data_IF_533793893292
#
_entry.id   IF_533793893292
#
_cell.length_a   1.000
_cell.length_b   1.000
_cell.length_c   1.000
_cell.angle_alpha   90.00
_cell.angle_beta   90.00
_cell.angle_gamma   90.00
#
_symmetry.space_group_name_H-M   'P 1'
#
loop_
_entity.id
_entity.type
_entity.pdbx_description
1 polymer ?
#
# COMPACT_ATOMS: atom_id res chain seq x y z
N UNK A 1 7.99 -8.38 -63.55
CA UNK A 1 7.08 -9.05 -62.45
C UNK A 1 8.14 -9.56 -61.06
N UNK A 2 7.94 -8.00 -60.05
CA UNK A 2 8.61 -8.30 -58.84
C UNK A 2 7.21 -8.52 -57.95
N UNK A 3 7.36 -9.77 -57.80
CA UNK A 3 6.69 -10.16 -56.31
C UNK A 3 6.94 -9.94 -55.08
N UNK A 4 6.12 -8.67 -54.62
CA UNK A 4 6.52 -8.16 -53.30
C UNK A 4 5.43 -9.02 -51.99
N UNK A 5 5.90 -10.15 -50.95
CA UNK A 5 5.95 -11.19 -50.11
C UNK A 5 5.03 -10.11 -49.08
N UNK A 6 3.77 -10.17 -48.82
CA UNK A 6 3.00 -9.68 -47.75
C UNK A 6 4.14 -10.38 -46.65
N UNK A 7 4.59 -9.68 -45.62
CA UNK A 7 4.89 -10.61 -44.42
C UNK A 7 3.55 -9.97 -43.40
N UNK A 8 2.69 -11.17 -43.02
CA UNK A 8 1.77 -11.12 -42.21
C UNK A 8 1.89 -11.16 -40.88
N UNK A 9 2.21 -9.78 -39.88
CA UNK A 9 2.17 -9.79 -38.70
C UNK A 9 1.37 -10.33 -37.92
N UNK A 10 1.20 -11.69 -37.09
CA UNK A 10 0.67 -12.20 -36.11
C UNK A 10 0.52 -11.54 -35.19
N UNK A 11 -0.63 -11.02 -33.98
CA UNK A 11 -0.39 -10.24 -33.02
C UNK A 11 0.10 -11.43 -32.13
N UNK A 12 1.72 -10.39 -31.43
CA UNK A 12 1.68 -11.46 -30.21
C UNK A 12 0.78 -11.42 -29.12
N UNK A 13 0.12 -12.17 -28.85
CA UNK A 13 -0.95 -11.95 -27.51
C UNK A 13 -0.10 -12.40 -26.81
N UNK A 14 0.78 -10.93 -25.83
CA UNK A 14 1.74 -10.97 -24.38
C UNK A 14 0.39 -11.83 -23.51
N UNK A 15 0.12 -12.65 -22.77
CA UNK A 15 -0.75 -12.93 -21.74
C UNK A 15 -0.20 -12.02 -20.70
N UNK A 16 -0.37 -10.98 -20.07
CA UNK A 16 -0.06 -10.49 -19.22
C UNK A 16 -0.35 -11.07 -17.75
N UNK A 17 0.48 -11.59 -17.20
CA UNK A 17 0.41 -12.44 -15.98
C UNK A 17 -0.25 -11.37 -15.07
N UNK A 18 -1.53 -12.22 -14.35
CA UNK A 18 -1.84 -10.87 -13.12
C UNK A 18 -1.04 -10.35 -12.44
N UNK A 19 -1.54 -9.10 -12.43
CA UNK A 19 -0.35 -8.08 -11.44
C UNK A 19 -0.34 -9.01 -10.30
N UNK A 20 1.03 -9.25 -9.84
CA UNK A 20 1.30 -9.21 -8.39
C UNK A 20 0.62 -8.73 -7.29
N UNK A 21 -0.44 -9.21 -6.42
CA UNK A 21 -1.03 -8.75 -4.96
C UNK A 21 0.57 -7.68 -4.58
N UNK A 22 0.11 -5.87 -4.28
CA UNK A 22 1.24 -5.05 -3.67
C UNK A 22 1.36 -5.29 -1.90
N UNK A 23 2.13 -5.82 -1.65
CA UNK A 23 2.04 -5.49 0.08
C UNK A 23 2.24 -3.89 0.15
N UNK A 24 1.68 -3.80 0.84
CA UNK A 24 1.63 -2.32 1.23
C UNK A 24 2.23 -2.21 2.78
N UNK A 25 3.75 -1.79 3.35
CA UNK A 25 4.00 -1.68 4.41
C UNK A 25 3.88 -0.94 5.23
N UNK A 26 3.56 -1.44 6.96
CA UNK A 26 2.99 -0.80 8.03
C UNK A 26 3.47 0.18 7.87
N UNK A 27 2.39 1.31 8.71
CA UNK A 27 2.56 2.80 8.87
C UNK A 27 2.70 2.92 10.20
N UNK A 28 3.84 3.33 10.96
CA UNK A 28 4.10 4.32 11.83
C UNK A 28 2.67 5.42 12.29
N UNK A 29 1.83 5.19 13.24
CA UNK A 29 0.83 6.40 13.25
C UNK A 29 1.13 7.15 14.45
N UNK A 30 1.52 6.48 15.67
CA UNK A 30 1.92 7.38 16.76
C UNK A 30 2.25 6.56 17.84
N UNK A 31 3.17 7.04 18.55
CA UNK A 31 3.26 6.23 20.01
C UNK A 31 3.23 7.26 21.39
N UNK A 32 2.98 6.14 22.68
CA UNK A 32 2.82 6.71 23.67
C UNK A 32 3.89 5.97 24.42
N UNK A 33 4.24 6.62 25.68
CA UNK A 33 4.86 6.25 26.77
C UNK A 33 4.76 6.52 28.23
N UNK A 34 4.81 5.49 29.45
CA UNK A 34 5.04 5.59 29.91
C UNK A 34 5.82 4.54 31.34
N UNK A 35 6.38 5.51 32.29
CA UNK A 35 7.63 4.84 33.18
C UNK A 35 6.65 4.98 35.08
N UNK A 36 7.19 4.14 35.98
CA UNK A 36 7.11 4.63 37.02
C UNK A 36 8.25 5.90 37.95
N UNK A 37 8.92 6.87 36.89
CA UNK A 37 9.75 7.66 36.91
C UNK A 37 10.75 7.25 38.24
N UNK A 38 10.91 7.62 38.88
CA UNK A 38 11.85 7.84 40.26
C UNK A 38 11.40 6.72 41.56
N UNK A 39 10.08 6.36 41.11
CA UNK A 39 9.62 5.39 41.85
C UNK A 39 9.61 4.06 41.35
N UNK A 40 9.65 3.00 42.34
CA UNK A 40 8.98 1.66 42.36
C UNK A 40 7.82 1.65 42.79
N UNK A 41 7.02 0.89 42.00
CA UNK A 41 5.69 0.98 41.97
C UNK A 41 5.47 -0.97 41.23
N UNK A 42 4.20 -1.34 41.70
CA UNK A 42 3.51 -2.38 41.54
C UNK A 42 2.64 -2.71 39.93
N UNK A 43 2.23 -1.17 39.23
CA UNK A 43 1.77 -0.80 38.30
C UNK A 43 1.93 0.63 38.17
N UNK A 44 1.70 0.52 36.48
CA UNK A 44 2.29 1.04 35.71
C UNK A 44 0.84 1.16 34.36
N UNK A 45 0.40 2.45 34.02
CA UNK A 45 -0.71 3.22 33.20
C UNK A 45 0.14 3.36 32.03
N UNK A 46 -0.52 2.99 31.11
CA UNK A 46 0.04 3.55 29.49
C UNK A 46 -1.57 3.49 28.59
N UNK A 47 -1.14 5.19 28.31
CA UNK A 47 -2.65 5.45 27.52
C UNK A 47 -2.55 4.54 26.02
N UNK A 48 -3.77 4.58 25.73
CA UNK A 48 -3.75 3.98 24.26
C UNK A 48 -3.04 5.39 22.98
N UNK A 49 -2.73 5.36 22.03
CA UNK A 49 -2.25 5.83 21.39
C UNK A 49 -3.54 6.85 20.78
N UNK A 50 -4.04 8.03 20.89
CA UNK A 50 -4.83 9.19 20.25
C UNK A 50 -5.34 9.13 18.81
N UNK A 51 -4.53 8.19 18.04
CA UNK A 51 -5.02 7.94 16.62
C UNK A 51 -5.26 6.50 16.26
N UNK A 52 -5.39 5.50 17.43
CA UNK A 52 -5.85 4.42 16.87
C UNK A 52 -7.15 4.40 16.62
N UNK A 53 -6.84 3.44 15.49
CA UNK A 53 -8.46 2.98 14.98
C UNK A 53 -8.84 1.41 15.18
N UNK A 54 -9.75 0.83 14.58
CA UNK A 54 -9.90 -0.54 15.15
C UNK A 54 -9.60 -0.85 13.67
N UNK A 55 -8.87 -1.87 14.00
CA UNK A 55 -8.03 -2.77 12.79
C UNK A 55 -6.94 -1.97 12.66
N UNK A 56 -6.23 -1.42 13.30
CA UNK A 56 -4.63 -0.69 13.95
C UNK A 56 -4.72 -2.10 14.85
N UNK A 57 -2.79 -2.39 14.60
CA UNK A 57 -1.84 -3.17 14.97
C UNK A 57 -1.44 -2.01 16.30
N UNK A 58 -1.53 -2.37 17.41
CA UNK A 58 -0.81 -2.08 18.92
C UNK A 58 0.24 -2.90 19.08
N UNK A 59 1.43 -2.04 19.39
CA UNK A 59 2.71 -3.13 19.56
C UNK A 59 3.26 -2.57 20.78
N UNK A 60 3.49 -3.31 22.21
CA UNK A 60 3.78 -3.13 23.19
C UNK A 60 4.93 -3.56 23.62
N UNK A 61 6.33 -2.42 23.99
CA UNK A 61 7.67 -2.93 24.50
C UNK A 61 7.15 -2.54 25.71
N UNK A 62 8.22 -3.64 26.76
CA UNK A 62 7.70 -3.49 27.89
C UNK A 62 8.94 -3.85 28.75
N UNK A 63 9.92 -2.90 29.54
CA UNK A 63 10.63 -3.24 30.19
C UNK A 63 10.37 -2.96 31.62
N UNK A 64 11.38 -3.89 32.15
CA UNK A 64 10.77 -4.33 34.09
C UNK A 64 11.86 -4.70 34.81
N UNK A 65 12.57 -3.85 36.05
CA UNK A 65 13.66 -4.49 37.08
C UNK A 65 13.32 -5.72 37.63
N UNK A 66 12.63 -6.53 37.14
CA UNK A 66 12.26 -8.29 37.74
C UNK A 66 11.88 -9.22 36.61
N UNK A 67 12.38 -10.05 36.52
CA UNK A 67 12.06 -11.12 35.32
C UNK A 67 10.58 -12.24 35.34
N UNK A 68 9.67 -11.01 35.35
CA UNK A 68 7.81 -11.10 35.97
C UNK A 68 7.47 -10.59 34.16
N UNK A 69 6.40 -11.03 33.67
CA UNK A 69 5.69 -10.35 32.77
C UNK A 69 4.07 -9.86 33.79
N UNK A 70 3.52 -8.32 33.31
CA UNK A 70 2.78 -8.16 33.98
C UNK A 70 1.43 -8.66 33.59
N UNK A 71 0.20 -8.60 34.34
CA UNK A 71 -0.93 -8.48 34.32
C UNK A 71 -1.59 -7.61 33.41
N UNK A 72 -2.62 -7.78 33.02
CA UNK A 72 -3.48 -6.38 32.75
C UNK A 72 -3.69 -6.39 31.37
N UNK A 73 -3.23 -7.23 30.25
CA UNK A 73 -2.64 -7.19 29.05
C UNK A 73 -3.91 -8.27 28.42
N UNK A 74 -4.75 -8.38 28.77
CA UNK A 74 -6.30 -9.32 28.05
C UNK A 74 -6.77 -8.77 26.69
N UNK A 75 -6.38 -9.43 26.20
CA UNK A 75 -6.44 -9.21 24.87
C UNK A 75 -5.11 -9.26 23.98
N UNK A 76 -4.09 -8.99 24.46
CA UNK A 76 -3.07 -8.91 24.02
C UNK A 76 -2.22 -10.79 24.00
N UNK A 77 -1.57 -10.20 22.72
CA UNK A 77 -0.62 -11.51 22.32
C UNK A 77 0.48 -11.18 22.24
N UNK A 78 1.62 -11.89 23.39
CA UNK A 78 2.74 -11.76 23.83
C UNK A 78 3.74 -12.48 22.57
N UNK A 79 4.38 -11.68 22.04
CA UNK A 79 5.45 -11.81 20.85
C UNK A 79 6.67 -12.85 21.58
N UNK A 80 7.54 -12.08 22.42
CA UNK A 80 8.58 -12.55 22.47
C UNK A 80 9.24 -11.92 24.01
N UNK A 81 9.60 -12.57 24.82
CA UNK A 81 10.92 -12.24 26.29
C UNK A 81 11.73 -12.65 26.43
N UNK A 82 12.75 -11.89 26.69
CA UNK A 82 14.28 -12.40 27.74
C UNK A 82 14.58 -11.97 28.63
N UNK A 83 15.35 -12.28 29.62
CA UNK A 83 15.97 -11.70 30.96
C UNK A 83 17.54 -11.75 31.06
N UNK A 84 18.21 -10.49 31.40
CA UNK A 84 19.41 -10.81 31.77
C UNK A 84 19.72 -10.29 33.15
N UNK A 85 20.13 -11.52 33.64
CA UNK A 85 20.00 -11.94 35.30
C UNK A 85 18.52 -12.29 35.88
N UNK A 86 18.46 -11.50 37.09
CA UNK A 86 17.26 -11.52 37.86
C UNK A 86 16.51 -10.21 37.80
N UNK A 87 17.58 -9.22 36.99
CA UNK A 87 17.70 -7.80 37.37
C UNK A 87 16.76 -7.05 35.91
N UNK A 88 16.44 -7.28 35.05
CA UNK A 88 15.84 -6.83 33.54
C UNK A 88 15.09 -7.65 33.25
N UNK A 89 13.80 -7.63 32.29
CA UNK A 89 13.49 -7.68 31.79
C UNK A 89 12.42 -7.09 30.49
N UNK A 90 12.90 -7.83 29.04
CA UNK A 90 12.52 -6.67 27.92
C UNK A 90 11.16 -7.95 27.47
N UNK A 91 10.07 -7.26 26.98
CA UNK A 91 8.95 -8.07 26.36
C UNK A 91 8.22 -7.47 25.38
N UNK A 92 7.82 -7.93 24.47
CA UNK A 92 7.21 -7.71 23.42
C UNK A 92 6.06 -8.27 23.14
N UNK A 93 4.68 -7.33 22.73
CA UNK A 93 3.53 -7.88 22.67
C UNK A 93 2.77 -7.17 21.99
N UNK A 94 1.41 -7.34 20.89
CA UNK A 94 0.63 -7.24 19.60
C UNK A 94 -1.06 -7.16 20.31
N UNK A 95 -1.10 -5.81 19.84
CA UNK A 95 -2.57 -6.43 19.84
C UNK A 95 -3.36 -6.00 18.09
N UNK A 96 -4.69 -6.32 18.29
CA UNK A 96 -5.39 -5.61 16.80
C UNK A 96 -6.77 -5.17 17.83
N UNK A 97 -6.44 -3.50 17.46
CA UNK A 97 -7.41 -3.20 18.15
C UNK A 97 -8.94 -2.88 17.75
N UNK A 98 -9.52 -3.14 18.62
CA UNK A 98 -11.14 -3.14 18.56
C UNK A 98 -11.94 -2.40 19.47
N UNK A 99 -11.92 -1.28 19.92
CA UNK A 99 -12.73 -0.77 20.35
C UNK A 99 -11.89 0.01 22.25
N UNK A 100 -10.58 0.38 21.48
CA UNK A 100 -10.06 0.20 22.95
C UNK A 100 -10.46 1.08 23.86
N UNK A 101 -9.83 1.03 25.31
CA UNK A 101 -10.00 1.60 26.28
C UNK A 101 -8.89 2.64 26.36
N UNK A 102 -8.91 4.12 26.73
CA UNK A 102 -8.46 5.35 27.32
C UNK A 102 -6.74 4.94 27.46
N UNK A 103 -6.78 3.84 28.29
CA UNK A 103 -5.59 3.58 28.85
C UNK A 103 -5.66 1.77 28.70
N UNK A 104 -4.74 1.25 29.21
CA UNK A 104 -4.16 -0.16 29.67
C UNK A 104 -3.43 0.29 31.39
N UNK A 105 -3.83 -0.66 32.35
CA UNK A 105 -3.13 -0.66 33.40
C UNK A 105 -1.66 -2.34 33.57
N UNK A 106 -0.72 -1.94 33.41
CA UNK A 106 0.25 -2.71 33.66
C UNK A 106 0.27 -3.16 35.35
N UNK A 107 0.22 -4.46 35.64
CA UNK A 107 0.23 -5.03 37.28
C UNK A 107 1.26 -6.07 37.67
N UNK A 108 1.92 -5.64 38.46
CA UNK A 108 3.29 -7.10 38.99
C UNK A 108 2.79 -7.49 40.44
N UNK A 109 3.08 -8.36 41.16
CA UNK A 109 3.48 -8.76 42.10
C UNK A 109 3.96 -7.51 43.39
N UNK A 110 5.50 -7.65 42.59
CA UNK A 110 5.81 -6.73 43.35
C UNK A 110 6.23 -5.45 42.60
N UNK A 111 6.95 -4.03 44.16
CA UNK A 111 7.20 -2.78 43.09
C UNK A 111 8.44 -2.87 42.64
N UNK A 112 8.90 -2.12 41.71
CA UNK A 112 9.82 -2.32 40.71
C UNK A 112 10.06 -1.14 39.92
N UNK A 113 10.62 -0.73 39.30
CA UNK A 113 10.82 0.49 37.96
C UNK A 113 10.37 -0.21 36.55
N UNK A 114 9.52 0.12 35.96
CA UNK A 114 8.48 -0.49 34.72
C UNK A 114 8.57 1.11 33.87
N UNK A 115 9.24 0.62 32.42
CA UNK A 115 9.35 1.27 31.38
C UNK A 115 8.12 0.92 30.35
N UNK A 116 7.24 0.99 29.55
CA UNK A 116 6.47 1.11 28.66
C UNK A 116 5.89 1.65 27.48
N UNK A 117 6.38 1.62 25.78
CA UNK A 117 6.23 2.28 24.96
C UNK A 117 5.01 1.32 24.05
N UNK A 118 3.86 1.87 23.78
CA UNK A 118 2.77 1.28 22.91
C UNK A 118 2.95 1.77 21.54
N UNK A 119 3.38 1.42 20.45
CA UNK A 119 2.97 2.06 19.06
C UNK A 119 2.00 1.67 18.44
N UNK A 120 0.97 2.85 17.76
CA UNK A 120 0.45 2.50 16.66
C UNK A 120 0.64 2.37 15.21
N UNK A 121 -0.29 1.03 14.78
CA UNK A 121 0.01 0.85 12.95
C UNK A 121 -0.66 0.69 12.35
N UNK A 122 -0.74 0.55 11.30
CA UNK A 122 -1.76 0.59 10.29
C UNK A 122 -1.45 0.17 9.36
N UNK A 123 -1.90 -0.26 8.31
CA UNK A 123 -1.90 -1.64 7.15
C UNK A 123 -0.87 -2.86 7.76
N UNK A 124 -1.54 -3.40 8.30
CA UNK A 124 -0.66 -4.98 9.05
C UNK A 124 -2.04 -5.67 8.55
N UNK A 125 -1.58 -7.00 8.13
CA UNK A 125 -2.11 -8.44 8.33
C UNK A 125 -2.79 -8.49 9.54
N UNK A 126 -3.78 -8.21 10.21
CA UNK A 126 -4.62 -8.15 10.93
C UNK A 126 -4.74 -10.06 11.50
N UNK A 127 -4.67 -10.88 10.05
CA UNK A 127 -5.15 -12.48 10.79
C UNK A 127 -4.35 -13.19 11.04
N UNK A 128 -2.89 -12.37 10.73
CA UNK A 128 -1.20 -13.09 11.15
C UNK A 128 -0.23 -11.93 11.22
N UNK A 129 -0.49 -11.30 12.08
CA UNK A 129 0.43 -9.60 12.16
C UNK A 129 2.19 -10.02 12.22
N UNK A 130 2.67 -11.08 12.77
CA UNK A 130 3.59 -11.03 13.36
C UNK A 130 4.36 -12.40 11.80
N UNK A 131 5.30 -11.66 10.76
CA UNK A 131 6.02 -12.59 10.04
C UNK A 131 6.95 -12.92 10.70
N UNK A 132 7.83 -12.57 11.33
CA UNK A 132 9.19 -12.71 12.07
C UNK A 132 9.53 -12.29 13.78
N UNK A 133 9.99 -13.11 14.45
CA UNK A 133 10.68 -12.64 15.83
C UNK A 133 11.61 -13.38 16.56
N UNK A 134 11.91 -12.61 17.23
CA UNK A 134 13.33 -13.12 17.78
C UNK A 134 13.62 -12.61 19.17
N UNK A 135 14.55 -12.93 20.12
CA UNK A 135 14.91 -11.83 21.45
C UNK A 135 16.59 -12.70 21.59
N UNK A 136 17.57 -11.60 22.35
CA UNK A 136 18.81 -11.88 22.61
C UNK A 136 18.81 -11.22 24.38
N UNK A 137 19.22 -11.78 24.94
CA UNK A 137 19.45 -11.30 26.44
C UNK A 137 21.35 -11.55 26.34
N UNK A 138 21.70 -10.70 27.39
CA UNK A 138 22.95 -10.29 27.45
C UNK A 138 23.32 -9.70 29.13
N UNK A 139 23.41 -10.57 30.20
CA UNK A 139 23.47 -10.33 31.64
C UNK A 139 25.38 -9.98 31.54
N UNK A 140 25.93 -9.94 30.94
CA UNK A 140 27.40 -9.31 30.87
C UNK A 140 27.52 -8.02 30.52
N UNK A 141 28.06 -6.79 31.48
CA UNK A 141 28.36 -5.24 31.58
C UNK A 141 28.77 -5.33 29.77
N UNK A 142 27.94 -4.51 29.04
CA UNK A 142 28.81 -4.35 27.36
C UNK A 142 28.28 -2.59 27.57
N UNK A 143 29.14 -2.46 25.90
CA UNK A 143 28.84 -1.06 25.99
C UNK A 143 27.56 -0.97 24.49
N UNK A 144 27.54 -2.47 24.27
CA UNK A 144 26.95 -2.65 23.07
C UNK A 144 25.44 -3.67 23.18
N UNK A 145 24.12 -3.40 22.74
CA UNK A 145 23.37 -3.65 22.90
C UNK A 145 23.28 -4.79 21.56
N UNK A 146 22.97 -6.21 21.15
CA UNK A 146 23.07 -6.38 19.82
C UNK A 146 21.31 -6.73 19.71
N UNK A 147 21.04 -7.02 18.50
CA UNK A 147 19.13 -7.80 17.85
C UNK A 147 20.07 -9.08 17.53
N UNK A 148 18.86 -9.69 17.70
CA UNK A 148 18.95 -11.38 17.01
C UNK A 148 19.00 -10.92 15.33
N UNK A 149 18.83 -11.82 14.82
CA UNK A 149 18.84 -11.84 13.52
C UNK A 149 17.43 -12.73 13.36
N UNK A 150 16.89 -11.91 12.44
CA UNK A 150 15.35 -12.30 12.03
C UNK A 150 15.22 -13.17 10.77
N UNK A 151 14.18 -14.57 10.52
CA UNK A 151 14.13 -15.27 9.22
C UNK A 151 12.68 -15.17 8.65
N UNK A 152 12.43 -15.00 7.54
CA UNK A 152 11.01 -14.86 7.29
C UNK A 152 10.15 -13.52 6.94
N UNK A 153 11.57 -12.45 7.49
CA UNK A 153 11.03 -11.28 7.21
C UNK A 153 10.51 -11.13 5.62
N UNK A 154 9.44 -10.48 5.42
CA UNK A 154 8.86 -10.02 4.11
C UNK A 154 9.36 -8.55 3.47
N UNK A 155 9.83 -8.43 2.69
CA UNK A 155 10.33 -7.21 1.84
C UNK A 155 9.25 -5.73 1.88
N UNK A 156 8.08 -6.04 2.33
CA UNK A 156 7.39 -4.95 2.75
C UNK A 156 6.89 -5.07 4.31
N UNK A 157 7.74 -5.81 5.00
CA UNK A 157 7.30 -5.95 6.66
C UNK A 157 7.51 -4.87 7.32
N UNK A 158 7.17 -4.12 8.43
CA UNK A 158 8.07 -3.14 9.35
C UNK A 158 8.92 -4.05 10.30
N UNK A 159 9.89 -4.09 10.19
CA UNK A 159 10.77 -4.57 11.01
C UNK A 159 10.92 -3.72 12.82
N UNK A 160 10.47 -3.79 14.10
CA UNK A 160 10.94 -2.98 14.99
C UNK A 160 11.57 -3.67 16.11
N UNK A 161 12.17 -2.87 16.37
CA UNK A 161 13.59 -3.88 17.79
C UNK A 161 13.56 -3.03 18.62
N UNK A 162 12.72 -3.41 20.05
CA UNK A 162 12.77 -2.75 21.17
C UNK A 162 14.76 -3.48 21.85
N UNK A 163 15.34 -1.85 21.90
CA UNK A 163 15.76 -2.49 22.87
C UNK A 163 16.19 -2.23 24.28
N UNK A 164 16.04 -2.85 25.45
CA UNK A 164 15.83 -2.68 26.72
C UNK A 164 17.16 -3.04 27.62
N UNK A 165 17.68 -2.23 28.50
CA UNK A 165 18.72 -2.10 28.99
C UNK A 165 18.93 -1.47 30.42
N UNK A 166 19.90 -1.84 31.42
CA UNK A 166 19.97 -1.47 32.81
C UNK A 166 21.20 -1.19 32.75
N UNK A 167 20.98 0.34 33.34
CA UNK A 167 22.71 0.45 33.81
C UNK A 167 23.20 0.46 34.86
N UNK A 168 24.91 0.33 34.64
CA UNK A 168 25.68 0.57 36.16
C UNK A 168 25.30 1.66 36.60
N UNK A 169 25.54 2.37 38.35
CA UNK A 169 25.00 3.20 38.85
C UNK A 169 26.13 4.56 38.47
N UNK A 170 26.35 4.62 37.32
CA UNK A 170 27.29 5.64 37.29
C UNK A 170 26.96 6.64 36.07
N UNK A 171 25.97 7.51 36.42
CA UNK A 171 26.14 9.00 35.55
C UNK A 171 24.96 8.72 34.64
N UNK A 172 24.97 9.49 33.45
CA UNK A 172 24.09 9.82 32.46
C UNK A 172 24.12 8.49 31.49
N UNK A 173 22.91 7.58 31.58
CA UNK A 173 22.30 6.66 30.76
C UNK A 173 22.13 7.12 29.05
N UNK A 174 22.90 7.51 28.28
CA UNK A 174 22.08 7.33 26.60
C UNK A 174 22.51 6.28 25.66
N UNK A 175 21.27 6.05 24.53
CA UNK A 175 21.47 5.14 23.37
C UNK A 175 21.84 5.43 22.27
N UNK A 176 22.23 5.04 21.61
CA UNK A 176 22.68 5.93 20.02
C UNK A 176 21.88 4.67 19.00
N UNK A 177 21.11 4.79 18.72
CA UNK A 177 20.50 4.19 17.46
C UNK A 177 21.08 3.54 16.49
N UNK A 178 21.34 2.65 15.75
CA UNK A 178 21.97 2.33 14.64
C UNK A 178 21.70 2.92 13.28
N UNK A 179 23.02 3.00 12.42
CA UNK A 179 22.75 4.11 11.25
C UNK A 179 21.86 3.03 10.08
N UNK A 180 21.14 3.75 9.82
CA UNK A 180 19.89 3.67 8.30
C UNK A 180 18.66 2.70 9.47
N UNK A 181 18.66 3.11 10.38
CA UNK A 181 17.31 2.37 11.11
C UNK A 181 16.42 4.15 11.65
N UNK A 182 15.36 4.01 11.64
CA UNK A 182 14.61 5.15 11.91
C UNK A 182 14.05 5.07 13.81
N UNK A 183 14.41 5.66 14.60
CA UNK A 183 14.27 5.84 15.79
C UNK A 183 12.92 6.47 16.21
N UNK A 184 12.10 5.62 16.66
CA UNK A 184 10.36 5.93 17.21
C UNK A 184 10.12 6.33 18.48
N UNK A 185 11.35 5.90 19.52
CA UNK A 185 11.42 6.07 20.50
C UNK A 185 12.47 5.47 21.44
N UNK A 186 12.33 6.37 22.35
CA UNK A 186 13.89 6.22 23.72
C UNK A 186 13.72 7.58 24.96
N UNK A 187 13.83 6.20 25.39
CA UNK A 187 13.57 6.73 26.95
C UNK A 187 14.70 6.30 27.58
N UNK A 188 15.37 7.11 28.54
CA UNK A 188 16.98 7.19 29.50
C UNK A 188 16.72 7.64 30.74
N UNK A 189 17.11 8.10 31.75
CA UNK A 189 17.54 7.72 32.62
C UNK A 189 18.77 8.34 33.51
N UNK A 190 18.51 9.61 33.97
CA UNK A 190 19.72 10.30 34.60
C UNK A 190 19.98 10.34 35.77
N UNK A 191 19.26 9.32 36.69
CA UNK A 191 19.10 9.24 38.30
C UNK A 191 19.77 8.27 39.24
N UNK A 192 21.04 9.18 40.13
CA UNK A 192 21.56 7.73 40.59
C UNK A 192 20.65 6.52 41.49
N UNK A 193 19.48 7.12 41.68
CA UNK A 193 18.27 6.30 42.39
C UNK A 193 17.57 5.92 42.14
N UNK A 194 17.17 5.55 40.17
CA UNK A 194 16.52 4.51 39.29
C UNK A 194 17.71 4.77 38.24
N UNK A 195 18.92 3.90 38.58
CA UNK A 195 20.07 3.31 37.41
C UNK A 195 19.66 2.29 35.97
N UNK A 196 18.16 2.25 36.69
CA UNK A 196 18.11 0.35 36.35
C UNK A 196 17.27 0.42 34.82
N UNK A 197 16.73 1.73 34.14
CA UNK A 197 16.07 0.87 33.10
C UNK A 197 15.70 1.97 32.23
N UNK A 198 15.85 1.52 30.35
CA UNK A 198 16.04 2.57 29.50
C UNK A 198 16.31 1.98 28.48
N UNK A 199 14.55 2.50 27.08
CA UNK A 199 14.68 1.89 26.21
C UNK A 199 15.02 1.77 25.00
N UNK A 200 15.34 2.06 23.79
CA UNK A 200 14.96 2.28 22.72
C UNK A 200 14.70 1.52 21.27
N UNK A 201 13.54 1.95 20.90
CA UNK A 201 12.60 1.55 19.74
C UNK A 201 12.87 1.72 18.35
N UNK A 202 13.45 1.20 17.59
CA UNK A 202 14.12 1.51 15.97
C UNK A 202 13.40 0.78 15.08
N UNK A 203 13.25 1.25 13.59
CA UNK A 203 12.28 0.80 12.75
C UNK A 203 12.75 0.34 11.56
N UNK A 204 12.60 -0.07 10.46
CA UNK A 204 13.05 -0.33 9.43
C UNK A 204 12.19 -1.27 8.66
N UNK A 205 11.97 -0.84 7.20
CA UNK A 205 10.88 -1.63 6.52
C UNK A 205 12.00 -2.66 5.51
N UNK A 206 11.88 -3.76 5.83
CA UNK A 206 12.04 -5.69 5.31
C UNK A 206 13.72 -5.60 5.88
N UNK A 207 13.78 -4.93 7.17
CA UNK A 207 14.95 -4.77 8.15
C UNK A 207 15.48 -6.56 7.88
N UNK A 208 16.37 -7.03 7.29
CA UNK A 208 16.52 -8.47 7.95
C UNK A 208 18.18 -8.50 8.06
N UNK A 209 18.90 -6.78 8.60
CA UNK A 209 20.05 -6.67 9.08
C UNK A 209 20.20 -7.66 10.47
N UNK A 210 20.94 -7.50 11.63
CA UNK A 210 20.87 -7.43 12.49
C UNK A 210 21.82 -6.10 13.45
N UNK A 211 21.59 -5.14 13.64
CA UNK A 211 21.81 -3.70 14.29
C UNK A 211 22.22 -4.12 15.52
N UNK A 212 23.04 -3.34 15.92
CA UNK A 212 23.43 -2.79 17.39
C UNK A 212 23.08 -1.62 18.08
N UNK A 213 22.81 -1.38 18.96
CA UNK A 213 22.73 -0.15 19.93
C UNK A 213 24.20 -0.11 20.20
N UNK A 214 24.65 1.67 20.39
CA UNK A 214 25.65 1.83 21.27
C UNK A 214 25.35 2.59 22.79
N UNK A 215 25.56 2.14 23.75
CA UNK A 215 25.34 2.92 25.16
C UNK A 215 26.60 3.62 25.45
N UNK A 216 26.56 4.50 26.75
CA UNK A 216 27.72 5.56 27.55
C UNK A 216 28.32 5.26 28.16
N UNK A 217 27.25 4.09 28.79
CA UNK A 217 27.87 3.24 29.86
C UNK A 217 27.41 1.21 30.16
N UNK A 218 28.23 1.14 30.94
CA UNK A 218 27.97 -0.28 31.08
C UNK A 218 26.70 -0.39 31.27
N UNK A 219 26.08 -1.98 30.63
CA UNK A 219 24.72 -2.19 30.49
C UNK A 219 24.87 -3.63 30.67
N UNK A 220 23.74 -3.88 31.18
CA UNK A 220 22.80 -5.36 30.74
C UNK A 220 21.99 -5.05 29.87
N UNK A 221 21.30 -5.86 28.86
CA UNK A 221 20.26 -6.16 28.27
C UNK A 221 19.61 -7.13 27.48
N UNK A 222 18.20 -6.71 27.31
CA UNK A 222 17.18 -7.68 26.31
C UNK A 222 16.78 -6.50 24.88
N UNK A 223 17.05 -8.05 24.16
CA UNK A 223 16.58 -7.01 22.81
C UNK A 223 15.08 -7.83 22.52
N UNK A 224 14.03 -7.52 22.51
CA UNK A 224 13.04 -7.97 21.80
C UNK A 224 12.61 -7.19 20.15
N UNK A 225 12.39 -8.16 19.32
CA UNK A 225 12.48 -7.89 17.62
C UNK A 225 11.38 -9.07 17.13
N UNK A 226 10.55 -8.01 16.60
CA UNK A 226 9.27 -8.14 15.89
C UNK A 226 9.04 -7.51 14.26
N UNK A 227 8.90 -8.73 13.36
CA UNK A 227 8.03 -8.03 12.12
C UNK A 227 6.89 -7.92 11.93
N UNK A 228 5.96 -6.94 11.58
CA UNK A 228 4.56 -6.58 11.22
C UNK A 228 4.73 -6.88 10.00
N UNK A 229 4.06 -8.08 9.47
CA UNK A 229 3.60 -8.27 8.32
C UNK A 229 2.62 -7.56 7.56
N UNK A 230 3.17 -6.73 6.40
CA UNK A 230 2.23 -5.89 5.52
C UNK A 230 1.32 -6.59 4.85
N UNK A 231 -0.07 -5.18 5.03
CA UNK A 231 -1.15 -6.14 4.52
C UNK A 231 -0.72 -6.71 2.83
N UNK A 232 -1.34 -7.20 2.31
CA UNK A 232 -1.31 -7.75 0.75
C UNK A 232 -2.87 -7.03 0.12
N UNK A 233 -2.64 -6.30 -0.71
CA UNK A 233 -4.20 -5.64 -1.37
C UNK A 233 -3.66 -5.72 -2.65
N UNK A 234 -4.54 -6.28 -3.71
CA UNK A 234 -5.20 -6.53 -4.87
C UNK A 234 -4.86 -5.36 -6.02
N UNK A 235 -3.50 -4.98 -6.53
CA UNK A 235 -3.87 -3.60 -7.33
C UNK A 235 -4.79 -2.96 -7.91
N UNK A 236 -5.00 -1.85 -8.27
CA UNK A 236 -6.14 -1.62 -9.06
C UNK A 236 -5.57 -0.65 -10.65
N UNK A 237 -6.09 -0.88 -11.76
CA UNK A 237 -5.34 -0.23 -12.87
C UNK A 237 -7.04 1.23 -13.01
N UNK A 238 -6.48 1.72 -14.21
CA UNK A 238 -7.98 2.27 -15.18
C UNK A 238 -7.40 1.65 -16.96
N UNK A 239 -8.80 2.23 -17.09
CA UNK A 239 -9.32 1.77 -18.69
C UNK A 239 -9.87 3.01 -19.02
N UNK A 240 -9.51 3.58 -20.31
CA UNK A 240 -10.00 4.86 -20.49
C UNK A 240 -10.33 4.18 -22.25
N UNK A 241 -11.63 4.81 -22.47
CA UNK A 241 -12.30 4.40 -23.85
C UNK A 241 -12.24 6.05 -24.86
N UNK A 242 -11.35 5.88 -25.59
CA UNK A 242 -11.51 7.29 -26.83
C UNK A 242 -11.78 7.25 -28.13
N UNK A 243 -13.03 7.86 -28.08
CA UNK A 243 -13.92 7.96 -29.13
C UNK A 243 -13.54 8.75 -29.92
N UNK A 244 -13.42 8.25 -31.38
CA UNK A 244 -12.58 9.36 -32.92
C UNK A 244 -14.14 9.36 -33.77
N UNK A 245 -14.77 10.40 -33.70
CA UNK A 245 -15.87 10.48 -34.76
C UNK A 245 -15.61 11.10 -35.59
N UNK A 246 -16.78 11.17 -36.83
CA UNK A 246 -16.13 12.24 -38.03
C UNK A 246 -16.12 13.59 -37.35
N UNK A 247 -15.12 14.25 -38.33
CA UNK A 247 -15.31 15.71 -37.87
C UNK A 247 -16.75 16.32 -37.90
N UNK A 248 -16.85 17.07 -36.75
CA UNK A 248 -17.71 17.72 -36.38
C UNK A 248 -19.22 16.92 -36.13
N UNK A 249 -19.04 15.72 -36.11
CA UNK A 249 -20.30 14.87 -35.48
C UNK A 249 -20.58 15.22 -34.14
N UNK A 250 -22.15 15.32 -34.33
CA UNK A 250 -22.85 15.83 -32.62
C UNK A 250 -23.70 14.31 -32.51
N UNK A 251 -23.63 13.33 -32.90
CA UNK A 251 -24.03 12.30 -31.88
C UNK A 251 -23.70 11.74 -31.09
N UNK A 252 -23.87 11.17 -30.36
CA UNK A 252 -23.45 10.19 -29.18
C UNK A 252 -23.61 8.83 -29.48
N UNK A 253 -22.86 8.42 -29.04
CA UNK A 253 -22.42 7.27 -29.03
C UNK A 253 -21.88 6.14 -27.48
N UNK A 254 -23.20 5.41 -27.63
CA UNK A 254 -23.30 4.55 -26.64
C UNK A 254 -22.39 3.63 -26.42
N UNK A 255 -21.44 2.96 -24.96
CA UNK A 255 -20.52 2.31 -24.33
C UNK A 255 -21.35 1.29 -23.51
N UNK A 256 -20.66 0.07 -23.62
CA UNK A 256 -20.65 -0.79 -22.51
C UNK A 256 -19.61 -1.71 -22.56
N UNK A 257 -18.98 -1.01 -21.11
CA UNK A 257 -17.73 -2.21 -20.76
C UNK A 257 -18.06 -3.28 -20.44
N UNK A 258 -17.61 -4.43 -20.52
CA UNK A 258 -17.62 -5.81 -19.41
C UNK A 258 -16.60 -6.32 -19.00
N UNK A 259 -16.34 -6.15 -17.53
CA UNK A 259 -14.56 -6.44 -16.89
C UNK A 259 -15.23 -8.12 -16.46
N UNK A 260 -14.25 -8.92 -16.69
CA UNK A 260 -14.26 -10.50 -16.21
C UNK A 260 -14.35 -10.17 -14.19
N UNK A 261 -15.31 -10.44 -13.37
CA UNK A 261 -15.17 -10.50 -12.10
C UNK A 261 -14.43 -9.54 -11.14
N UNK A 262 -14.79 -8.31 -11.77
CA UNK A 262 -14.73 -6.68 -11.38
C UNK A 262 -16.45 -7.06 -10.70
N UNK A 263 -16.79 -6.22 -9.64
CA UNK A 263 -18.38 -6.63 -8.91
C UNK A 263 -18.78 -5.51 -9.60
N UNK A 264 -18.15 -3.76 -10.18
CA UNK A 264 -19.01 -3.07 -10.61
C UNK A 264 -19.26 -2.93 -12.19
N UNK A 265 -18.71 -3.63 -12.51
CA UNK A 265 -19.34 -4.59 -14.24
C UNK A 265 -20.41 -4.64 -14.45
N UNK A 266 -21.16 -4.75 -15.50
CA UNK A 266 -20.75 -3.61 -16.55
C UNK A 266 -20.62 -2.59 -16.31
N UNK A 267 -20.18 -1.55 -17.15
CA UNK A 267 -19.97 0.08 -17.22
C UNK A 267 -20.30 0.56 -18.53
N UNK A 268 -21.06 1.36 -18.63
CA UNK A 268 -22.44 2.05 -19.48
C UNK A 268 -22.47 3.60 -19.43
N UNK A 269 -21.84 3.90 -20.60
CA UNK A 269 -21.70 5.34 -20.74
C UNK A 269 -21.92 5.90 -22.29
N UNK A 270 -22.25 7.32 -22.66
CA UNK A 270 -22.16 7.79 -23.93
C UNK A 270 -20.54 8.81 -24.04
N UNK A 271 -20.34 9.03 -25.31
CA UNK A 271 -19.42 9.82 -25.51
C UNK A 271 -20.24 10.92 -27.05
N UNK A 272 -20.38 12.35 -27.12
CA UNK A 272 -20.85 12.65 -27.95
C UNK A 272 -19.54 12.99 -28.92
N UNK A 273 -19.79 13.15 -30.22
CA UNK A 273 -18.93 13.49 -31.22
C UNK A 273 -17.73 12.72 -30.90
N UNK A 274 -16.44 13.44 -31.00
CA UNK A 274 -14.89 12.71 -30.31
C UNK A 274 -14.63 13.33 -29.01
N UNK A 275 -14.23 12.38 -27.82
CA UNK A 275 -13.77 12.34 -26.83
C UNK A 275 -13.03 11.58 -25.64
N UNK A 276 -13.70 11.13 -24.57
CA UNK A 276 -12.63 10.08 -23.79
C UNK A 276 -13.35 9.97 -22.50
N UNK A 277 -13.12 8.72 -21.99
CA UNK A 277 -14.29 8.42 -20.88
C UNK A 277 -13.47 7.69 -19.70
N UNK A 278 -12.59 8.10 -18.94
CA UNK A 278 -12.19 7.13 -17.85
C UNK A 278 -12.45 6.11 -17.12
N UNK A 279 -11.96 5.01 -16.48
CA UNK A 279 -12.85 3.83 -15.66
C UNK A 279 -11.55 3.53 -14.87
N UNK A 280 -11.83 3.81 -13.57
CA UNK A 280 -10.73 3.85 -12.14
C UNK A 280 -11.30 2.43 -11.27
N UNK A 281 -10.37 1.81 -10.92
CA UNK A 281 -10.74 1.43 -9.22
C UNK A 281 -11.07 -0.13 -9.98
N UNK A 282 -10.61 -0.26 -11.41
CA UNK A 282 -10.69 -1.74 -12.07
C UNK A 282 -9.71 -2.39 -11.17
N UNK A 283 -9.76 -4.28 -10.94
CA UNK A 283 -8.80 -4.87 -10.70
C UNK A 283 -7.81 -5.20 -11.40
N UNK A 284 -6.53 -5.19 -11.28
CA UNK A 284 -4.99 -5.39 -12.16
C UNK A 284 -5.34 -6.58 -12.72
N UNK A 285 -5.26 -7.08 -14.09
CA UNK A 285 -4.83 -8.23 -14.38
C UNK A 285 -6.10 -8.28 -15.22
N UNK A 286 -7.30 -7.64 -14.92
CA UNK A 286 -8.70 -7.98 -15.28
C UNK A 286 -9.23 -7.69 -16.84
N UNK A 287 -9.40 -8.63 -17.48
CA UNK A 287 -9.85 -8.28 -18.67
C UNK A 287 -10.94 -7.60 -19.14
N UNK A 288 -11.12 -6.77 -19.73
CA UNK A 288 -12.60 -6.00 -20.20
C UNK A 288 -12.64 -5.74 -21.87
N UNK A 289 -13.68 -5.99 -21.99
CA UNK A 289 -13.94 -5.96 -23.55
C UNK A 289 -15.24 -4.70 -23.62
N UNK A 290 -14.50 -3.50 -24.84
CA UNK A 290 -15.41 -2.37 -24.88
C UNK A 290 -16.20 -2.98 -26.20
N UNK A 291 -17.39 -1.94 -26.16
CA UNK A 291 -18.55 -2.59 -26.92
C UNK A 291 -19.13 -1.41 -27.22
N UNK A 292 -19.35 -0.53 -28.47
CA UNK A 292 -19.65 0.50 -29.03
C UNK A 292 -21.06 -0.40 -29.28
N UNK A 293 -21.98 0.56 -29.01
CA UNK A 293 -23.76 0.18 -30.01
C UNK A 293 -23.35 0.62 -31.05
N UNK A 294 -24.19 0.19 -31.99
CA UNK A 294 -24.46 0.70 -33.79
C UNK A 294 -24.88 1.72 -33.15
N UNK A 295 -24.46 3.36 -34.27
CA UNK A 295 -24.84 4.93 -33.95
C UNK A 295 -25.54 5.03 -35.53
N UNK A 296 -26.33 3.64 -35.81
CA UNK A 296 -27.10 3.95 -37.18
C UNK A 296 -26.71 3.75 -38.66
N UNK A 297 -27.34 3.42 -39.27
CA UNK A 297 -27.31 2.92 -40.63
C UNK A 297 -26.16 3.60 -41.96
N UNK A 298 -25.62 5.10 -41.28
CA UNK A 298 -24.81 6.37 -41.85
C UNK A 298 -23.47 5.50 -41.24
N UNK A 299 -22.85 4.87 -40.60
CA UNK A 299 -21.70 4.74 -39.94
C UNK A 299 -21.23 3.10 -40.54
N UNK A 300 -20.18 3.39 -40.82
CA UNK A 300 -19.26 1.88 -40.82
C UNK A 300 -19.38 0.98 -39.33
N UNK A 301 -19.14 0.01 -39.47
CA UNK A 301 -18.79 -0.59 -38.31
C UNK A 301 -17.71 -0.13 -37.34
N UNK A 302 -17.61 -0.05 -36.24
CA UNK A 302 -16.25 0.67 -34.91
C UNK A 302 -15.14 -0.21 -35.75
N UNK A 303 -13.89 0.87 -35.77
CA UNK A 303 -13.04 -0.16 -35.37
C UNK A 303 -12.06 0.54 -34.17
N UNK A 304 -11.56 -0.96 -33.58
CA UNK A 304 -10.82 -0.72 -31.95
C UNK A 304 -9.28 -0.69 -31.91
N UNK A 305 -8.41 -0.35 -31.67
CA UNK A 305 -7.44 -0.23 -31.27
C UNK A 305 -6.82 0.04 -30.04
N UNK A 306 -5.92 -0.59 -29.24
CA UNK A 306 -4.87 -1.15 -30.02
C UNK A 306 -6.01 -3.33 -30.54
N UNK A 307 -6.79 -2.97 -29.86
CA UNK A 307 -8.14 -3.83 -29.39
C UNK A 307 -9.38 -3.45 -28.73
N UNK A 308 -10.29 -4.16 -29.13
CA UNK A 308 -11.89 -4.26 -28.47
C UNK A 308 -11.52 -4.82 -26.71
N UNK A 309 -10.73 -5.55 -26.86
CA UNK A 309 -10.31 -6.51 -25.55
C UNK A 309 -9.11 -6.09 -24.83
N UNK A 310 -8.79 -5.63 -23.70
CA UNK A 310 -7.64 -5.14 -23.36
C UNK A 310 -7.55 -5.60 -21.39
N UNK A 311 -6.55 -6.19 -20.65
CA UNK A 311 -5.96 -6.23 -19.25
C UNK A 311 -5.68 -5.10 -19.07
N UNK A 312 -6.40 -4.46 -18.14
CA UNK A 312 -5.65 -3.32 -17.32
C UNK A 312 -4.56 -3.89 -16.31
N UNK A 313 -3.96 -2.87 -16.69
CA UNK A 313 -2.51 -2.80 -16.12
C UNK A 313 -2.39 -2.42 -14.21
N UNK A 314 -1.38 -2.78 -13.40
CA UNK A 314 -1.52 -2.15 -12.19
C UNK A 314 -1.11 -1.19 -12.19
N UNK A 315 -1.55 -0.10 -11.25
CA UNK A 315 -1.36 1.43 -10.93
C UNK A 315 -0.74 2.07 -12.50
N UNK A 316 -2.01 1.50 -13.68
CA UNK A 316 -1.41 2.01 -14.76
C UNK A 316 -3.30 2.51 -15.40
N UNK A 317 -3.08 3.27 -16.67
CA UNK A 317 -4.67 3.19 -17.44
C UNK A 317 -4.04 2.40 -19.08
N UNK A 318 -4.82 1.69 -19.00
CA UNK A 318 -4.89 0.77 -20.27
C UNK A 318 -5.68 1.97 -21.80
N UNK A 319 -5.38 2.12 -22.18
CA UNK A 319 -6.40 3.18 -23.73
C UNK A 319 -6.97 2.15 -24.83
N UNK A 320 -8.10 2.47 -24.98
CA UNK A 320 -9.17 1.74 -26.43
C UNK A 320 -9.57 3.06 -27.25
N UNK A 321 -9.00 3.03 -28.10
CA UNK A 321 -8.99 3.99 -29.44
C UNK A 321 -10.69 3.50 -30.11
N UNK A 322 -11.35 3.89 -30.07
CA UNK A 322 -13.05 3.07 -30.88
C UNK A 322 -13.04 4.18 -31.92
N UNK A 323 -13.35 4.14 -32.83
CA UNK A 323 -12.91 4.91 -34.20
C UNK A 323 -14.61 4.26 -35.05
N UNK A 324 -15.00 5.59 -35.44
CA UNK A 324 -16.35 5.58 -36.23
C UNK A 324 -16.02 6.61 -37.41
N UNK A 325 -16.79 6.00 -39.17
CA UNK A 325 -16.58 7.00 -39.77
C UNK A 325 -17.75 6.52 -40.59
N UNK A 326 -18.15 7.55 -41.78
CA UNK A 326 -19.60 7.93 -42.49
C UNK A 326 -19.20 6.72 -43.36
N UNK A 327 -20.32 5.98 -43.98
CA UNK A 327 -20.49 5.53 -45.24
C UNK A 327 -20.42 7.13 -46.07
N UNK A 328 -19.26 6.39 -47.32
CA UNK A 328 -19.67 7.05 -48.67
C UNK A 328 -20.52 6.45 -49.58
N UNK A 329 -21.32 7.75 -50.55
CA UNK A 329 -22.63 7.76 -51.06
C UNK A 329 -21.68 8.05 -52.34
N UNK A 330 -21.88 7.78 -53.66
CA UNK A 330 -21.65 8.55 -55.10
C UNK A 330 -22.73 9.70 -55.66
N UNK A 331 -22.40 10.93 -55.72
CA UNK A 331 -22.81 11.83 -56.67
C UNK A 331 -22.71 11.79 -58.11
N UNK A 332 -23.91 11.24 -58.99
CA UNK A 332 -23.36 11.41 -60.97
C UNK A 332 -24.42 12.37 -60.96
N UNK A 333 -23.72 13.55 -61.69
CA UNK A 333 -23.89 14.68 -62.64
C UNK A 333 -24.45 14.05 -63.92
N UNK A 334 -25.47 14.07 -64.68
CA UNK A 334 -25.99 13.74 -66.07
C UNK A 334 -26.53 14.85 -66.48
N UNK A 335 -26.03 15.79 -67.67
CA UNK A 335 -26.28 17.00 -68.37
C UNK A 335 -26.89 16.36 -69.70
N UNK A 336 -27.76 17.12 -69.61
CA UNK A 336 -28.55 16.32 -71.25
C UNK A 336 -29.23 17.81 -71.51
N UNK A 337 -28.16 18.47 -73.20
CA UNK A 337 -28.80 19.26 -73.96
C UNK A 337 -29.24 18.57 -75.27
N UNK A 338 -29.91 20.11 -75.82
CA UNK A 338 -30.40 20.16 -76.99
C UNK A 338 -29.36 19.62 -78.91
N UNK A 339 -29.85 19.13 -79.02
CA UNK A 339 -28.72 19.00 -80.49
C UNK A 339 -28.37 19.59 -81.10
N UNK A 340 -27.02 19.82 -81.31
CA UNK A 340 -26.13 21.01 -82.15
C UNK A 340 -25.78 21.72 -80.89
N UNK A 341 -26.30 21.99 -79.53
CA UNK A 341 -25.75 22.48 -78.52
C UNK A 341 -24.25 22.80 -78.47
N UNK A 342 -23.19 24.13 -78.10
CA UNK A 342 -21.88 24.37 -78.08
C UNK A 342 -21.46 24.93 -76.71
N UNK A 343 -22.60 24.62 -76.13
CA UNK A 343 -22.63 25.78 -74.76
C UNK A 343 -22.11 25.17 -73.18
N UNK A 344 -21.15 25.71 -72.77
CA UNK A 344 -20.39 24.91 -71.58
C UNK A 344 -21.46 25.22 -70.29
N UNK A 345 -21.50 24.53 -69.93
CA UNK A 345 -22.54 24.16 -68.38
C UNK A 345 -21.66 23.49 -67.26
N UNK A 346 -21.60 24.94 -66.21
CA UNK A 346 -20.68 24.70 -65.39
C UNK A 346 -21.73 24.31 -63.81
N UNK A 347 -21.03 23.71 -62.99
CA UNK A 347 -22.15 22.86 -61.58
C UNK A 347 -20.93 23.38 -60.44
N UNK A 348 -21.76 23.42 -59.90
CA UNK A 348 -21.52 24.23 -58.59
C UNK A 348 -22.00 22.94 -57.66
N UNK A 349 -21.34 22.42 -56.80
CA UNK A 349 -21.52 21.04 -55.94
C UNK A 349 -21.78 21.53 -54.57
N UNK A 350 -22.01 21.53 -53.69
CA UNK A 350 -21.73 21.42 -51.85
C UNK A 350 -22.85 20.31 -51.54
N UNK A 351 -22.04 19.38 -51.02
CA UNK A 351 -22.47 18.48 -50.08
C UNK A 351 -22.95 18.92 -48.39
N UNK A 352 -23.83 18.83 -48.28
CA UNK A 352 -24.03 18.99 -46.58
C UNK A 352 -24.34 17.87 -45.53
N UNK A 353 -23.40 17.58 -44.72
CA UNK A 353 -23.52 16.69 -43.92
C UNK A 353 -24.93 16.82 -43.20
N UNK A 354 -25.94 16.09 -42.50
CA UNK A 354 -26.92 16.02 -41.54
C UNK A 354 -26.25 15.92 -40.18
N UNK A 355 -24.93 15.28 -40.06
CA UNK A 355 -24.41 15.19 -38.65
C UNK A 355 -23.24 16.29 -38.36
N UNK A 356 -23.27 17.39 -39.23
CA UNK A 356 -22.64 18.65 -38.97
C UNK A 356 -23.49 19.83 -38.99
N UNK A 357 -24.60 19.76 -38.23
CA UNK A 357 -25.00 21.15 -38.07
C UNK A 357 -25.08 21.69 -36.63
N UNK A 358 -24.95 22.87 -36.17
CA UNK A 358 -25.11 23.19 -35.29
C UNK A 358 -25.92 23.24 -34.20
#
# INVERSE_FOLDING_TARGET
>A
MIVVAGMMLVPIVVNASPAAAATIPPAFESATHADTLLNELSSLTISVPATTQNGDVLVLFIESANVEDPSGLSGWTKVDSGDAGSSLRGSSYYHVASSEPASYTLTYPDIQHISAFMLDYRGVDTSDPISAHGVVSNDIDSLTISSPTLSGVGSSDAVLIGFHARGVPVGIFTLIPPSGWTERAQQTTNSPNNPDIGASIVEKVGGTDSPSETASILITSVTTSLALRGVSVNPTGGLTVKKVAPAGSTVAFDFTVTCSGDPNSPYTFHITGSGSHPISGIPAGTSCTVAEASPGTNYNAATYSPSASVVVPANDTATVTVTNTLKTGDLQITKVAPAGSTQTYDFNVECTSPDTSP
#
